data_IF_509933188265
#
_entry.id   IF_509933188265
#
_cell.length_a   1.000
_cell.length_b   1.000
_cell.length_c   1.000
_cell.angle_alpha   90.00
_cell.angle_beta   90.00
_cell.angle_gamma   90.00
#
_symmetry.space_group_name_H-M   'P 1'
#
loop_
_entity.id
_entity.type
_entity.pdbx_description
1 polymer ?
#
# COMPACT_ATOMS: atom_id res chain seq x y z
N UNK A 1 8.98 -35.55 12.79
CA UNK A 1 9.57 -34.65 13.68
C UNK A 1 9.89 -33.64 13.00
N UNK A 2 9.24 -32.29 12.56
CA UNK A 2 9.58 -31.24 12.23
C UNK A 2 10.63 -30.50 12.91
N UNK A 3 11.61 -30.01 12.58
CA UNK A 3 13.03 -30.10 13.32
C UNK A 3 11.93 -28.09 14.07
N UNK A 4 12.79 -27.63 15.50
CA UNK A 4 12.18 -26.97 15.88
C UNK A 4 12.00 -25.70 15.11
N UNK A 5 11.21 -24.59 14.79
CA UNK A 5 11.43 -23.29 13.89
C UNK A 5 12.19 -22.29 15.16
N UNK A 6 13.06 -22.05 14.71
CA UNK A 6 14.38 -21.09 15.64
C UNK A 6 13.22 -19.70 16.12
N UNK A 7 13.73 -18.92 17.00
CA UNK A 7 13.18 -17.85 16.82
C UNK A 7 12.86 -16.96 15.97
N UNK A 8 13.22 -17.26 14.91
CA UNK A 8 13.29 -16.38 13.49
C UNK A 8 12.30 -16.77 12.45
N UNK A 9 11.61 -18.44 12.51
CA UNK A 9 11.35 -19.27 11.29
C UNK A 9 10.19 -19.93 11.55
N UNK A 10 9.25 -19.96 10.98
CA UNK A 10 8.02 -21.02 11.18
C UNK A 10 8.05 -22.20 10.06
N UNK A 11 7.25 -22.97 10.37
CA UNK A 11 6.84 -23.82 9.61
C UNK A 11 5.50 -23.57 8.35
N UNK A 12 5.32 -23.56 6.97
CA UNK A 12 4.92 -23.90 6.29
C UNK A 12 5.17 -24.24 5.30
N UNK A 13 4.09 -24.97 4.27
CA UNK A 13 4.44 -25.67 3.04
C UNK A 13 5.72 -26.93 3.30
N UNK A 14 5.62 -27.45 4.33
CA UNK A 14 6.37 -28.75 4.51
C UNK A 14 8.28 -27.53 4.42
N UNK A 15 8.23 -26.81 4.63
CA UNK A 15 9.53 -25.54 4.52
C UNK A 15 9.77 -24.69 5.38
N UNK A 16 10.64 -24.37 6.21
CA UNK A 16 11.11 -23.37 7.32
C UNK A 16 10.86 -22.12 6.29
N UNK A 17 10.17 -21.40 6.86
CA UNK A 17 9.71 -19.78 6.75
C UNK A 17 10.11 -18.63 7.92
N UNK A 18 10.78 -17.29 7.25
CA UNK A 18 11.40 -16.58 7.97
C UNK A 18 10.02 -15.84 8.41
N UNK A 19 9.97 -15.37 9.67
CA UNK A 19 9.09 -13.95 9.78
C UNK A 19 9.12 -13.02 8.94
N UNK A 20 7.89 -12.35 8.71
CA UNK A 20 7.95 -10.87 8.13
C UNK A 20 8.39 -10.17 8.80
N UNK A 21 9.25 -9.34 8.12
CA UNK A 21 9.75 -7.79 8.78
C UNK A 21 9.16 -6.82 7.80
N UNK A 22 9.90 -5.42 8.53
CA UNK A 22 9.43 -4.17 7.19
C UNK A 22 10.11 -4.64 5.98
N UNK A 23 11.71 -5.35 6.33
CA UNK A 23 12.87 -5.25 5.76
C UNK A 23 12.46 -6.88 4.47
N UNK A 24 12.10 -7.46 4.79
CA UNK A 24 11.91 -8.77 4.00
C UNK A 24 10.52 -8.76 3.97
N UNK A 25 9.37 -8.40 4.27
CA UNK A 25 7.72 -8.34 3.59
C UNK A 25 8.04 -9.32 2.09
N UNK A 26 8.02 -8.17 1.01
CA UNK A 26 8.05 -8.18 0.08
C UNK A 26 8.26 -9.87 -0.72
N UNK A 27 9.69 -10.04 -0.49
CA UNK A 27 10.36 -11.62 -0.50
C UNK A 27 9.25 -12.48 0.06
N UNK A 28 9.24 -11.99 1.49
CA UNK A 28 8.31 -12.87 1.92
C UNK A 28 6.63 -13.96 1.05
N UNK A 29 5.99 -12.45 0.64
CA UNK A 29 4.76 -12.61 0.12
C UNK A 29 5.37 -13.12 -1.41
N UNK A 30 6.22 -12.68 -1.83
CA UNK A 30 6.73 -13.31 -3.37
C UNK A 30 6.74 -14.59 -3.28
N UNK A 31 7.66 -15.64 -2.00
CA UNK A 31 7.26 -16.72 -1.77
C UNK A 31 6.30 -17.63 -1.63
N UNK A 32 5.33 -16.62 -1.20
CA UNK A 32 4.34 -17.18 -0.95
C UNK A 32 3.44 -17.26 -2.33
N UNK A 33 3.54 -16.54 -3.07
CA UNK A 33 2.72 -16.49 -4.29
C UNK A 33 3.18 -17.59 -5.56
N UNK A 34 4.79 -17.70 -5.25
CA UNK A 34 5.34 -18.59 -5.95
C UNK A 34 5.38 -20.15 -5.53
N UNK A 35 4.81 -20.30 -4.52
CA UNK A 35 4.45 -21.73 -3.66
C UNK A 35 3.24 -22.10 -3.89
N UNK A 36 2.29 -20.68 -4.01
CA UNK A 36 0.75 -20.80 -4.91
C UNK A 36 -0.08 -21.41 -3.21
N UNK A 37 0.60 -20.69 -1.97
CA UNK A 37 -0.19 -20.41 -0.74
C UNK A 37 -1.20 -19.34 -0.54
N UNK A 38 -1.36 -18.61 -1.73
CA UNK A 38 -1.89 -16.78 -1.34
C UNK A 38 -3.14 -17.88 -2.32
N UNK A 39 -4.46 -17.12 -1.37
CA UNK A 39 -5.78 -17.35 -2.07
C UNK A 39 -6.46 -16.09 -2.28
N UNK A 40 -6.76 -15.80 -3.29
CA UNK A 40 -7.06 -14.63 -3.99
C UNK A 40 -8.93 -15.05 -3.71
N UNK A 41 -9.61 -14.07 -3.03
CA UNK A 41 -10.57 -14.21 -2.71
C UNK A 41 -11.69 -13.13 -3.88
N UNK A 42 -12.24 -13.48 -4.97
CA UNK A 42 -12.90 -12.70 -6.08
C UNK A 42 -13.62 -11.59 -5.70
N UNK A 43 -14.48 -11.76 -4.30
CA UNK A 43 -15.19 -10.86 -4.02
C UNK A 43 -14.43 -9.36 -3.96
N UNK A 44 -13.51 -9.84 -2.84
CA UNK A 44 -12.39 -8.73 -2.70
C UNK A 44 -11.75 -7.78 -3.65
N UNK A 45 -11.56 -8.93 -5.00
CA UNK A 45 -11.04 -8.06 -6.03
C UNK A 45 -12.61 -7.71 -6.48
N UNK A 46 -13.47 -7.85 -6.60
CA UNK A 46 -14.59 -7.16 -7.24
C UNK A 46 -14.68 -5.63 -6.62
N UNK A 47 -14.63 -5.78 -5.28
CA UNK A 47 -14.78 -4.46 -4.19
C UNK A 47 -13.67 -3.48 -4.70
N UNK A 48 -12.23 -4.02 -4.53
CA UNK A 48 -11.82 -3.45 -4.99
C UNK A 48 -11.46 -2.53 -6.28
N UNK A 49 -12.33 -3.19 -7.24
CA UNK A 49 -12.18 -3.13 -8.95
C UNK A 49 -13.65 -1.80 -8.83
N UNK A 50 -14.18 -1.47 -7.33
CA UNK A 50 -15.35 -1.12 -7.26
C UNK A 50 -16.40 -1.38 -7.89
N UNK A 51 -16.66 -2.64 -8.29
CA UNK A 51 -17.50 -2.95 -9.11
C UNK A 51 -18.84 -3.47 -8.09
N UNK A 52 -20.31 -3.48 -8.48
CA UNK A 52 -21.37 -3.65 -7.54
C UNK A 52 -21.13 -5.09 -7.56
N UNK A 53 -21.72 -5.21 -5.94
CA UNK A 53 -21.04 -6.47 -5.52
C UNK A 53 -22.94 -7.11 -4.94
N UNK A 54 -23.97 -7.86 -5.28
CA UNK A 54 -25.40 -8.35 -4.65
C UNK A 54 -24.88 -8.64 -3.45
N UNK A 55 -24.81 -7.90 -2.45
CA UNK A 55 -24.76 -8.02 -0.86
C UNK A 55 -25.13 -6.42 -0.42
N UNK A 56 -25.50 -7.07 1.22
CA UNK A 56 -25.61 -5.98 2.12
C UNK A 56 -24.19 -5.57 2.55
N UNK A 57 -23.93 -4.23 2.79
CA UNK A 57 -23.16 -3.21 3.26
C UNK A 57 -22.57 -3.89 4.74
N UNK A 58 -23.45 -4.46 5.45
CA UNK A 58 -22.63 -5.10 6.39
C UNK A 58 -22.02 -6.21 6.12
N UNK A 59 -22.96 -7.13 5.40
CA UNK A 59 -22.07 -8.49 4.84
C UNK A 59 -20.82 -7.99 4.11
N UNK A 60 -20.92 -7.49 3.60
CA UNK A 60 -19.47 -6.91 2.93
C UNK A 60 -18.38 -6.47 3.47
N UNK A 61 -18.12 -5.59 4.55
CA UNK A 61 -17.58 -4.51 5.82
C UNK A 61 -17.02 -5.90 6.12
N UNK A 62 -17.98 -6.84 6.89
CA UNK A 62 -17.53 -8.55 7.85
C UNK A 62 -16.40 -9.15 6.97
N UNK A 63 -16.75 -9.53 5.49
CA UNK A 63 -16.13 -10.50 4.48
C UNK A 63 -15.00 -9.52 4.69
N UNK A 64 -14.79 -8.65 4.31
CA UNK A 64 -13.53 -7.59 3.63
C UNK A 64 -12.40 -7.67 5.11
N UNK A 65 -13.47 -7.55 6.27
CA UNK A 65 -12.40 -7.44 7.41
C UNK A 65 -11.43 -8.60 7.79
N UNK A 66 -12.54 -10.00 7.55
CA UNK A 66 -11.98 -11.17 7.61
C UNK A 66 -10.80 -12.09 6.68
N UNK A 67 -11.31 -11.11 5.35
CA UNK A 67 -10.02 -11.84 4.45
C UNK A 67 -8.98 -10.98 3.78
N UNK A 68 -9.32 -9.83 4.49
CA UNK A 68 -7.79 -8.67 4.42
C UNK A 68 -7.38 -8.34 5.79
N UNK A 69 -7.63 -8.34 7.06
CA UNK A 69 -7.45 -7.82 8.58
C UNK A 69 -7.83 -6.21 8.42
N UNK A 70 -8.15 -5.56 7.03
CA UNK A 70 -8.42 -4.21 7.13
C UNK A 70 -9.58 -3.70 7.26
N UNK A 71 -10.63 -2.72 7.50
CA UNK A 71 -12.16 -2.58 7.34
C UNK A 71 -11.58 -1.65 5.75
N UNK A 72 -12.95 -1.79 5.23
CA UNK A 72 -13.36 -1.68 4.07
C UNK A 72 -13.06 -0.17 3.71
N UNK A 73 -13.14 0.76 4.94
CA UNK A 73 -12.75 2.22 4.71
C UNK A 73 -11.49 2.54 4.73
N UNK A 74 -10.94 1.51 5.95
CA UNK A 74 -9.33 2.00 6.16
C UNK A 74 -8.62 1.71 4.64
N UNK A 75 -9.23 0.76 3.40
CA UNK A 75 -8.74 0.30 2.71
C UNK A 75 -9.29 1.11 1.45
N UNK A 76 -10.18 1.98 1.45
CA UNK A 76 -10.39 3.31 0.56
C UNK A 76 -9.41 4.57 1.05
N UNK A 77 -8.78 4.62 2.44
CA UNK A 77 -7.98 5.33 2.94
C UNK A 77 -6.94 5.80 2.43
N UNK A 78 -6.52 4.05 2.45
CA UNK A 78 -4.96 3.80 1.74
C UNK A 78 -5.09 4.14 0.23
N UNK A 79 -6.42 3.65 -0.81
CA UNK A 79 -6.10 4.36 -1.97
C UNK A 79 -5.81 5.37 -2.51
N UNK A 80 -7.63 5.96 -1.11
CA UNK A 80 -6.67 8.15 -1.72
C UNK A 80 -5.81 8.06 -1.26
N UNK A 81 -4.79 8.10 -0.69
CA UNK A 81 -3.58 8.13 -0.03
C UNK A 81 -2.52 8.00 -1.21
N UNK A 82 -2.62 6.88 -2.14
CA UNK A 82 -1.58 6.49 -2.73
C UNK A 82 -1.67 7.43 -4.12
N UNK A 83 -3.26 7.42 -4.42
CA UNK A 83 -3.92 8.34 -5.49
C UNK A 83 -2.52 10.12 -5.13
N UNK A 84 -3.31 10.69 -3.97
CA UNK A 84 -2.84 11.88 -3.98
C UNK A 84 -1.07 11.96 -3.96
N UNK A 85 -0.62 10.85 -3.13
CA UNK A 85 0.55 10.89 -3.73
C UNK A 85 1.24 10.50 -4.68
N UNK A 86 0.90 9.86 -5.76
CA UNK A 86 0.75 9.90 -7.37
C UNK A 86 0.89 11.25 -8.16
N UNK A 87 -0.42 11.87 -7.98
CA UNK A 87 -0.24 13.23 -7.89
C UNK A 87 0.52 14.25 -8.00
N UNK A 88 0.93 14.13 -6.13
CA UNK A 88 2.21 15.17 -6.11
C UNK A 88 3.70 14.83 -6.97
N UNK A 89 3.31 13.38 -6.88
CA UNK A 89 5.09 13.28 -7.52
C UNK A 89 4.83 13.15 -9.29
N UNK A 90 3.50 13.52 -9.86
CA UNK A 90 3.49 14.15 -11.13
C UNK A 90 3.50 15.49 -11.48
N UNK A 91 3.53 16.41 -10.22
CA UNK A 91 3.80 17.64 -10.09
C UNK A 91 2.44 17.98 -9.51
N UNK A 92 1.46 17.76 -9.63
CA UNK A 92 0.06 18.75 -9.15
C UNK A 92 0.86 19.51 -7.84
N UNK A 93 -0.16 20.66 -7.49
CA UNK A 93 0.29 21.47 -6.52
C UNK A 93 -0.22 20.66 -5.81
N UNK A 94 0.33 20.70 -4.08
CA UNK A 94 -0.34 21.05 -3.24
C UNK A 94 -1.87 21.41 -2.85
N UNK A 95 -2.18 22.19 -3.19
CA UNK A 95 -3.89 22.65 -3.20
C UNK A 95 -4.73 21.86 -4.05
N UNK A 96 -4.06 21.64 -5.65
CA UNK A 96 -5.39 21.17 -6.50
C UNK A 96 -5.19 19.75 -5.80
N UNK A 97 -4.16 19.05 -4.99
CA UNK A 97 -3.96 17.41 -4.97
C UNK A 97 -5.45 17.74 -3.24
N UNK A 98 -5.43 18.34 -2.78
CA UNK A 98 -6.62 18.88 -1.72
C UNK A 98 -8.25 18.30 -2.41
N UNK A 99 -7.88 19.31 -3.37
CA UNK A 99 -9.20 19.56 -4.30
C UNK A 99 -9.59 18.11 -4.82
N UNK A 100 -8.54 17.73 -5.50
CA UNK A 100 -9.10 16.32 -6.36
C UNK A 100 -9.29 15.30 -5.49
N UNK A 101 -8.56 15.32 -4.58
CA UNK A 101 -8.86 13.93 -3.61
C UNK A 101 -9.98 14.16 -2.35
N UNK A 102 -10.70 15.32 -2.86
CA UNK A 102 -12.32 15.48 -2.29
C UNK A 102 -11.93 16.03 -0.09
N UNK A 103 -10.56 16.35 -0.15
CA UNK A 103 -10.63 16.67 1.15
C UNK A 103 -10.97 18.45 1.46
N UNK A 104 -11.41 18.99 2.47
CA UNK A 104 -11.65 20.24 2.79
C UNK A 104 -10.47 21.13 2.36
N UNK A 105 -9.63 20.88 3.12
CA UNK A 105 -8.64 21.35 3.45
C UNK A 105 -6.66 20.66 3.20
N UNK A 106 -5.52 21.63 3.38
CA UNK A 106 -4.44 20.61 3.10
C UNK A 106 -3.81 20.07 4.97
N UNK A 107 -4.39 20.21 5.90
CA UNK A 107 -4.21 19.64 6.86
C UNK A 107 -4.79 18.26 7.01
N UNK A 108 -6.16 18.27 6.61
CA UNK A 108 -6.55 16.32 6.49
C UNK A 108 -5.55 16.03 5.37
N UNK A 109 -5.16 16.37 4.27
CA UNK A 109 -4.61 15.63 2.93
C UNK A 109 -3.36 15.49 3.95
N UNK A 110 -2.74 16.55 5.08
CA UNK A 110 -1.25 15.73 5.30
C UNK A 110 -1.75 14.80 6.24
N UNK A 111 -2.25 14.47 7.26
CA UNK A 111 -2.70 13.59 8.08
C UNK A 111 -2.81 12.27 7.65
N UNK A 112 -3.52 12.20 6.54
CA UNK A 112 -3.63 11.04 5.69
C UNK A 112 -2.78 10.59 5.41
N UNK A 113 -1.88 11.53 4.42
CA UNK A 113 -0.56 11.29 4.20
C UNK A 113 0.64 10.53 5.24
N UNK A 114 0.64 11.71 5.92
CA UNK A 114 1.21 10.82 7.56
C UNK A 114 1.04 9.49 8.27
N UNK A 115 -0.41 9.32 8.27
CA UNK A 115 -0.88 8.07 8.74
C UNK A 115 -0.50 6.89 7.30
N UNK A 116 -0.81 6.81 6.42
CA UNK A 116 -0.73 5.77 5.49
C UNK A 116 0.74 5.73 4.72
N UNK A 117 0.99 6.87 4.33
CA UNK A 117 2.14 6.45 3.60
C UNK A 117 3.87 7.44 4.34
N UNK A 118 3.74 7.66 5.43
CA UNK A 118 4.41 7.98 6.15
C UNK A 118 5.56 9.31 5.84
N UNK A 119 4.67 10.36 5.11
CA UNK A 119 5.25 11.21 4.16
C UNK A 119 4.32 12.50 4.29
N UNK A 120 4.58 13.96 4.65
CA UNK A 120 3.89 14.90 4.21
C UNK A 120 3.87 14.99 2.56
N UNK A 121 2.77 15.61 2.12
CA UNK A 121 2.75 16.89 0.93
C UNK A 121 3.88 16.88 0.59
N UNK A 122 4.95 18.14 1.24
CA UNK A 122 5.79 19.03 1.21
C UNK A 122 6.98 17.55 0.73
N UNK A 123 7.21 16.74 1.89
CA UNK A 123 8.49 15.81 1.28
C UNK A 123 8.45 14.39 -0.08
N UNK A 124 6.55 14.50 0.00
CA UNK A 124 6.46 13.77 -1.52
C UNK A 124 7.03 14.49 -2.50
N UNK A 125 6.86 15.78 -2.95
CA UNK A 125 7.39 16.98 -3.52
C UNK A 125 8.63 16.95 -3.90
N UNK A 126 9.60 17.17 -2.64
CA UNK A 126 10.91 17.76 -2.20
C UNK A 126 11.42 16.43 -2.92
N UNK A 127 11.40 14.79 -2.77
CA UNK A 127 11.68 13.93 -2.96
C UNK A 127 11.44 13.49 -4.59
N UNK A 128 10.42 14.02 -5.03
CA UNK A 128 9.88 14.32 -6.82
C UNK A 128 10.82 14.99 -7.13
N UNK A 129 11.46 16.27 -6.71
CA UNK A 129 12.47 16.89 -7.58
C UNK A 129 14.12 16.69 -7.40
N UNK A 130 14.10 15.79 -6.32
CA UNK A 130 15.51 15.22 -5.76
C UNK A 130 15.76 14.05 -7.24
N UNK A 131 14.44 13.24 -7.60
CA UNK A 131 15.18 12.36 -8.75
C UNK A 131 15.18 12.85 -10.21
N UNK A 132 14.77 13.78 -10.32
CA UNK A 132 14.66 14.66 -11.92
C UNK A 132 16.45 15.27 -12.03
N UNK A 133 16.20 15.82 -11.10
CA UNK A 133 17.77 17.37 -10.50
C UNK A 133 19.33 15.88 -10.31
N UNK A 134 18.90 14.77 -9.92
CA UNK A 134 20.13 13.96 -9.82
C UNK A 134 20.58 13.33 -11.35
N UNK A 135 19.27 13.32 -12.01
CA UNK A 135 19.99 12.67 -13.46
C UNK A 135 20.52 14.14 -14.49
N UNK A 136 20.22 15.04 -14.21
CA UNK A 136 20.35 16.21 -14.62
C UNK A 136 21.78 16.61 -14.68
N UNK A 137 22.68 15.98 -13.61
CA UNK A 137 23.92 16.57 -13.08
C UNK A 137 24.89 15.58 -13.65
N UNK A 138 24.19 14.16 -14.18
CA UNK A 138 25.44 13.24 -14.38
C UNK A 138 25.87 12.88 -16.24
N UNK A 139 25.53 13.76 -17.04
CA UNK A 139 26.09 14.57 -18.38
C UNK A 139 27.12 15.47 -18.02
N UNK A 140 28.10 15.57 -18.25
CA UNK A 140 29.39 16.03 -18.23
C UNK A 140 30.14 15.28 -19.14
N UNK A 141 30.47 15.11 -20.32
CA UNK A 141 31.53 15.14 -21.00
C UNK A 141 33.29 15.40 -20.42
N UNK A 142 33.63 14.14 -20.07
CA UNK A 142 35.16 14.20 -20.15
C UNK A 142 35.73 12.66 -19.96
#
# INVERSE_FOLDING_TARGET
NLPSAGSKTFWLDSSAWEYPTFENVDTFVDRLMRKELLVFDPLINMVLQEQPVDMSQRTLQRRFLRATGLTYNTMFQIQRARYATNLLKHGLSILDTVSQVGYADQPHLTRMLKRYMGQTPAQIVSRTLEKPMSLLFKTAPF
#
